data_IF_810637057474
#
_entry.id   IF_810637057474
#
_cell.length_a   1.000
_cell.length_b   1.000
_cell.length_c   1.000
_cell.angle_alpha   90.00
_cell.angle_beta   90.00
_cell.angle_gamma   90.00
#
_symmetry.space_group_name_H-M   'P 1'
#
loop_
_entity.id
_entity.type
_entity.pdbx_description
1 polymer ?
#
# COMPACT_ATOMS: atom_id res chain seq x y z
N UNK A 1 8.77 56.45 29.46
CA UNK A 1 7.74 55.55 28.90
C UNK A 1 7.94 54.89 27.58
N UNK A 2 9.10 53.98 27.37
CA UNK A 2 9.69 53.08 26.46
C UNK A 2 9.59 51.12 26.22
N UNK A 3 9.73 51.28 27.38
CA UNK A 3 9.80 49.58 27.77
C UNK A 3 8.33 49.23 27.53
N UNK A 4 7.35 49.15 27.67
CA UNK A 4 5.77 49.01 27.70
C UNK A 4 5.91 48.13 25.75
N UNK A 5 6.36 48.56 24.75
CA UNK A 5 6.04 48.43 23.74
C UNK A 5 6.88 46.99 22.82
N UNK A 6 8.16 47.36 23.83
CA UNK A 6 9.54 45.95 23.71
C UNK A 6 8.58 44.60 23.55
N UNK A 7 7.95 44.58 24.88
CA UNK A 7 7.50 42.99 25.76
C UNK A 7 6.41 42.31 24.74
N UNK A 8 5.36 43.63 24.08
CA UNK A 8 4.06 43.06 23.07
C UNK A 8 4.97 42.01 21.96
N UNK A 9 6.19 42.84 21.51
CA UNK A 9 6.49 42.39 20.16
C UNK A 9 7.29 41.29 20.21
N UNK A 10 7.74 40.84 20.93
CA UNK A 10 8.74 39.32 21.79
C UNK A 10 7.73 38.40 21.93
N UNK A 11 6.55 38.42 22.49
CA UNK A 11 5.47 37.52 22.73
C UNK A 11 4.50 37.35 21.37
N UNK A 12 4.49 38.16 20.56
CA UNK A 12 3.70 37.90 19.71
C UNK A 12 4.51 37.01 18.19
N UNK A 13 5.82 37.62 18.28
CA UNK A 13 7.26 36.63 17.32
C UNK A 13 7.06 35.46 17.94
N UNK A 14 6.86 35.36 19.09
CA UNK A 14 7.88 33.70 19.76
C UNK A 14 5.94 32.94 19.14
N UNK A 15 5.26 33.43 19.30
CA UNK A 15 3.50 32.59 18.86
C UNK A 15 3.58 32.23 17.12
N UNK A 16 4.12 33.37 16.60
CA UNK A 16 4.37 33.15 15.20
C UNK A 16 5.32 32.00 14.90
N UNK A 17 6.19 31.68 16.00
CA UNK A 17 6.95 30.42 15.28
C UNK A 17 6.38 29.22 15.82
N UNK A 18 5.50 28.95 16.96
CA UNK A 18 5.01 28.39 17.22
C UNK A 18 4.16 27.53 16.98
N UNK A 19 3.11 28.51 16.08
CA UNK A 19 2.11 27.94 14.84
C UNK A 19 3.12 27.90 13.89
N UNK A 20 3.91 27.94 13.31
CA UNK A 20 4.46 27.73 11.74
C UNK A 20 5.36 26.66 12.49
N UNK A 21 5.36 25.88 13.14
CA UNK A 21 6.10 24.64 13.42
C UNK A 21 5.05 23.62 13.77
N UNK A 22 3.71 23.86 13.98
CA UNK A 22 2.82 22.99 14.40
C UNK A 22 2.10 23.06 12.95
N UNK A 23 2.48 23.58 11.68
CA UNK A 23 1.74 23.79 10.46
C UNK A 23 2.58 22.57 9.60
N UNK A 24 3.47 22.15 10.07
CA UNK A 24 4.31 21.07 9.58
C UNK A 24 4.25 19.49 10.05
N UNK A 25 2.53 19.54 10.39
CA UNK A 25 2.37 18.17 10.55
C UNK A 25 1.69 17.45 9.72
N UNK A 26 2.75 16.99 9.36
CA UNK A 26 2.72 15.59 8.07
C UNK A 26 1.80 15.77 6.99
N UNK A 27 1.68 16.66 5.76
CA UNK A 27 1.02 16.77 5.31
C UNK A 27 1.28 15.02 4.25
N UNK A 28 1.65 13.74 4.97
CA UNK A 28 1.24 12.47 4.85
C UNK A 28 0.17 11.91 3.89
N UNK A 29 0.46 12.02 2.94
CA UNK A 29 -1.05 11.68 1.93
C UNK A 29 -1.16 10.27 2.75
N UNK A 30 -2.47 10.31 3.75
CA UNK A 30 -3.26 9.25 4.31
C UNK A 30 -3.44 8.01 2.92
N UNK A 31 -2.69 7.38 3.56
CA UNK A 31 -2.52 5.64 2.29
C UNK A 31 -4.30 5.24 2.52
N UNK A 32 -4.56 5.31 1.48
CA UNK A 32 -6.17 5.00 1.45
C UNK A 32 -6.12 3.29 1.09
N UNK A 33 -6.17 2.39 1.61
CA UNK A 33 -6.09 1.02 1.03
C UNK A 33 -7.40 0.36 -0.02
N UNK A 34 -8.35 0.77 0.09
CA UNK A 34 -9.62 0.45 -0.88
C UNK A 34 -9.14 1.10 -2.63
N UNK A 35 -8.10 2.25 -2.85
CA UNK A 35 -7.56 2.34 -3.42
C UNK A 35 -6.58 2.17 -4.42
N UNK A 36 -5.83 0.77 -3.53
CA UNK A 36 -4.80 0.26 -4.15
C UNK A 36 -5.45 -1.17 -4.04
N UNK A 37 -6.45 -1.58 -3.39
CA UNK A 37 -7.16 -3.03 -3.32
C UNK A 37 -8.08 -3.36 -4.84
N UNK A 38 -8.32 -1.95 -5.34
CA UNK A 38 -9.62 -2.23 -6.32
C UNK A 38 -8.40 -2.29 -7.43
N UNK A 39 -7.62 -1.98 -7.57
CA UNK A 39 -6.89 -2.40 -8.75
C UNK A 39 -6.44 -3.74 -9.05
N UNK A 40 -6.72 -4.53 -8.13
CA UNK A 40 -6.38 -6.17 -7.73
C UNK A 40 -8.26 -6.45 -7.98
N UNK A 41 -9.13 -5.84 -8.42
CA UNK A 41 -10.67 -6.45 -8.26
C UNK A 41 -10.89 -6.67 -7.06
N UNK A 42 -10.75 -6.36 -5.72
CA UNK A 42 -10.65 -6.39 -4.54
C UNK A 42 -11.35 -5.68 -3.59
N UNK A 43 -12.43 -5.32 -3.49
CA UNK A 43 -13.18 -4.40 -2.60
C UNK A 43 -13.59 -4.97 -1.63
N UNK A 44 -13.05 -4.10 -0.35
CA UNK A 44 -13.22 -4.21 1.15
C UNK A 44 -14.87 -3.45 1.17
N UNK A 45 -15.62 -4.48 2.32
CA UNK A 45 -16.87 -4.30 2.37
C UNK A 45 -17.12 -4.69 3.67
N UNK A 46 -16.85 -5.03 4.88
CA UNK A 46 -16.44 -5.28 6.29
C UNK A 46 -14.96 -4.28 6.87
N UNK A 47 -15.77 -5.07 8.25
CA UNK A 47 -14.53 -4.14 9.28
C UNK A 47 -13.29 -4.42 8.91
N UNK A 48 -12.36 -3.47 8.78
CA UNK A 48 -11.19 -4.00 8.94
C UNK A 48 -10.28 -3.25 9.50
N UNK A 49 -8.85 -3.51 10.38
CA UNK A 49 -7.91 -2.59 11.25
C UNK A 49 -6.91 -2.45 9.76
N UNK A 50 -6.38 -0.89 10.31
CA UNK A 50 -4.96 -0.80 9.69
C UNK A 50 -3.61 -1.08 10.80
N UNK A 51 -2.96 -2.16 10.81
CA UNK A 51 -1.89 -2.22 11.70
C UNK A 51 -0.94 -1.79 11.35
N UNK A 52 -0.53 -1.57 10.15
CA UNK A 52 0.88 -0.37 9.31
C UNK A 52 0.63 0.01 7.87
N UNK A 53 1.01 1.01 7.84
CA UNK A 53 1.26 1.73 6.83
C UNK A 53 2.19 2.49 6.55
N UNK A 54 3.21 2.61 5.18
CA UNK A 54 4.14 3.39 4.62
C UNK A 54 4.45 3.69 3.60
N UNK A 55 4.62 5.01 3.33
CA UNK A 55 4.75 5.63 1.83
C UNK A 55 6.07 6.17 1.81
N UNK A 56 6.34 5.57 0.76
CA UNK A 56 8.03 6.10 0.40
C UNK A 56 8.45 6.90 -1.01
N UNK A 57 8.28 8.04 -1.64
CA UNK A 57 8.56 8.49 -2.20
C UNK A 57 10.32 8.57 -2.67
N UNK A 58 10.64 7.18 -3.31
CA UNK A 58 11.97 7.53 -3.49
C UNK A 58 12.08 8.74 -5.37
N UNK A 59 13.66 8.92 -5.50
CA UNK A 59 13.88 9.45 -6.60
C UNK A 59 13.28 8.76 -7.79
N UNK A 60 12.30 8.58 -8.35
CA UNK A 60 11.71 7.75 -9.10
C UNK A 60 10.63 7.17 -9.22
N UNK A 61 10.56 6.22 -7.64
CA UNK A 61 10.23 5.06 -7.83
C UNK A 61 8.97 5.59 -6.11
N UNK A 62 7.81 4.94 -6.36
CA UNK A 62 7.16 4.84 -5.21
C UNK A 62 6.65 3.58 -4.86
N UNK A 63 6.45 3.88 -3.88
CA UNK A 63 6.64 2.52 -2.31
C UNK A 63 5.34 2.47 -1.65
N UNK A 64 4.42 1.83 -1.84
CA UNK A 64 3.16 1.87 -1.09
C UNK A 64 3.08 0.56 -0.25
N UNK A 65 3.15 0.82 1.20
CA UNK A 65 2.72 -0.35 1.87
C UNK A 65 1.90 -0.21 3.04
N UNK A 66 0.97 -1.26 3.08
CA UNK A 66 0.03 -1.35 4.18
C UNK A 66 -0.47 -2.94 4.45
N UNK A 67 -0.55 -3.07 6.02
CA UNK A 67 -1.01 -4.64 6.53
C UNK A 67 -2.26 -3.96 7.50
N UNK A 68 -3.28 -4.88 6.91
CA UNK A 68 -4.95 -4.73 7.76
C UNK A 68 -4.89 -6.14 8.21
N UNK A 69 -5.72 -6.20 9.22
CA UNK A 69 -6.50 -7.17 9.64
C UNK A 69 -7.76 -6.95 8.96
N UNK A 70 -8.17 -8.14 8.59
CA UNK A 70 -9.54 -8.10 7.98
C UNK A 70 -10.70 -8.72 9.11
N UNK A 71 -11.84 -8.60 9.10
CA UNK A 71 -13.20 -9.28 9.16
C UNK A 71 -13.03 -10.45 8.44
N UNK A 72 -13.61 -11.28 9.07
CA UNK A 72 -13.66 -12.42 8.12
C UNK A 72 -14.91 -12.09 7.36
N UNK A 73 -15.64 -11.56 6.72
CA UNK A 73 -16.24 -11.42 5.77
C UNK A 73 -15.01 -11.01 4.39
N UNK A 74 -14.36 -9.89 4.90
CA UNK A 74 -12.86 -9.67 3.81
C UNK A 74 -12.61 -10.64 3.49
N UNK A 75 -11.63 -11.57 4.54
CA UNK A 75 -11.20 -12.87 4.35
C UNK A 75 -11.34 -13.62 3.56
N UNK A 76 -12.83 -14.00 4.00
CA UNK A 76 -13.58 -15.34 2.92
C UNK A 76 -13.94 -14.44 1.39
N UNK A 77 -13.94 -13.04 1.49
CA UNK A 77 -13.86 -12.26 -0.40
C UNK A 77 -12.89 -12.84 -0.81
N UNK A 78 -11.80 -12.50 -0.37
CA UNK A 78 -10.12 -12.51 -0.78
C UNK A 78 -10.09 -13.67 -0.98
N UNK A 79 -9.91 -14.77 -0.13
CA UNK A 79 -10.02 -15.90 -0.15
C UNK A 79 -10.05 -16.52 -1.67
N UNK A 80 -11.67 -16.56 -1.58
CA UNK A 80 -12.25 -16.81 -3.07
C UNK A 80 -12.04 -16.06 -3.56
N UNK A 81 -11.89 -14.79 -3.75
CA UNK A 81 -10.97 -14.26 -5.07
C UNK A 81 -9.42 -14.68 -5.70
N UNK A 82 -8.78 -15.00 -4.82
CA UNK A 82 -7.63 -16.07 -4.55
C UNK A 82 -7.95 -17.10 -5.81
N UNK A 83 -8.92 -17.85 -5.09
CA UNK A 83 -8.99 -19.32 -5.68
C UNK A 83 -9.45 -19.07 -7.03
N UNK A 84 -10.48 -18.48 -6.93
CA UNK A 84 -11.41 -18.41 -8.54
C UNK A 84 -10.77 -18.20 -9.75
N UNK A 85 -9.53 -17.00 -9.40
CA UNK A 85 -8.43 -16.55 -10.22
C UNK A 85 -8.06 -17.37 -11.62
N UNK A 86 -7.95 -17.51 -12.72
CA UNK A 86 -7.38 -18.38 -13.81
C UNK A 86 -6.10 -18.73 -13.42
N UNK A 87 -5.10 -18.15 -12.83
CA UNK A 87 -4.02 -19.00 -12.50
C UNK A 87 -3.38 -19.23 -11.09
N UNK A 88 -4.46 -19.88 -10.46
CA UNK A 88 -4.55 -20.02 -9.03
C UNK A 88 -3.82 -21.04 -9.26
N UNK A 89 -2.68 -21.22 -8.55
CA UNK A 89 -2.11 -22.47 -8.30
C UNK A 89 -1.58 -23.08 -6.27
N UNK A 90 -1.74 -24.28 -6.13
CA UNK A 90 -1.39 -24.59 -5.00
C UNK A 90 -0.15 -24.61 -5.04
N UNK A 91 1.05 -24.25 -4.41
CA UNK A 91 2.36 -24.57 -4.55
C UNK A 91 3.45 -25.13 -3.33
N UNK A 92 3.80 -25.97 -3.87
CA UNK A 92 5.10 -26.88 -2.97
C UNK A 92 5.72 -25.65 -2.26
N UNK A 93 6.51 -26.08 -0.61
CA UNK A 93 7.41 -24.74 -0.18
C UNK A 93 8.44 -24.90 -0.78
N UNK A 94 9.22 -25.56 -2.23
CA UNK A 94 10.41 -25.35 -2.32
C UNK A 94 9.97 -24.68 -4.36
N UNK A 95 8.70 -24.84 -4.39
CA UNK A 95 8.67 -24.11 -6.23
C UNK A 95 8.42 -23.12 -5.79
N UNK A 96 9.51 -22.52 -6.94
CA UNK A 96 10.25 -21.37 -7.43
C UNK A 96 8.90 -19.74 -7.12
N UNK A 97 8.76 -19.54 -7.38
CA UNK A 97 7.55 -17.99 -7.72
C UNK A 97 7.32 -18.33 -8.61
N UNK A 98 6.46 -18.08 -9.38
CA UNK A 98 6.93 -17.10 -10.96
C UNK A 98 6.92 -15.91 -10.71
N UNK A 99 7.74 -15.49 -10.04
CA UNK A 99 8.13 -14.24 -9.99
C UNK A 99 8.27 -13.73 -11.09
N UNK A 100 7.25 -13.37 -12.69
CA UNK A 100 8.18 -12.84 -13.52
C UNK A 100 9.46 -12.87 -14.00
N UNK A 101 10.07 -14.98 -14.05
CA UNK A 101 11.10 -15.29 -14.31
C UNK A 101 10.72 -15.36 -16.10
N UNK A 102 11.41 -13.97 -16.50
CA UNK A 102 11.50 -13.49 -18.01
C UNK A 102 9.90 -12.43 -18.07
N UNK A 103 10.78 -11.50 -18.62
CA UNK A 103 9.14 -10.37 -19.43
C UNK A 103 8.64 -9.46 -18.57
N UNK A 104 9.76 -8.80 -17.93
CA UNK A 104 9.34 -7.10 -18.40
C UNK A 104 7.49 -6.89 -18.84
N UNK A 105 6.42 -6.44 -18.09
CA UNK A 105 5.86 -6.50 -18.75
C UNK A 105 5.77 -4.72 -19.30
N UNK A 106 6.28 -4.73 -20.67
CA UNK A 106 6.45 -3.26 -21.33
C UNK A 106 4.77 -2.92 -21.62
N UNK A 107 4.41 -3.84 -22.43
CA UNK A 107 3.01 -3.96 -23.08
C UNK A 107 1.61 -4.81 -22.89
N UNK A 108 1.91 -5.75 -21.69
CA UNK A 108 0.95 -6.79 -21.40
C UNK A 108 0.65 -6.62 -19.92
N UNK A 109 -0.66 -6.67 -19.70
CA UNK A 109 -1.32 -7.40 -17.98
C UNK A 109 -0.66 -8.52 -17.39
N UNK A 110 0.15 -8.73 -16.34
CA UNK A 110 0.28 -10.16 -15.97
C UNK A 110 -0.52 -10.38 -14.61
N UNK A 111 -1.36 -11.07 -14.17
CA UNK A 111 -1.44 -11.86 -12.90
C UNK A 111 -1.16 -12.96 -12.61
N UNK A 112 -0.92 -12.88 -11.30
CA UNK A 112 -0.42 -14.40 -11.00
C UNK A 112 -1.42 -14.60 -9.03
N UNK A 113 -1.47 -15.96 -9.06
CA UNK A 113 -2.55 -16.17 -7.81
C UNK A 113 -1.88 -17.38 -7.22
N UNK A 114 -1.82 -17.64 -5.98
CA UNK A 114 -1.34 -19.03 -5.39
C UNK A 114 -2.01 -19.10 -4.00
N UNK A 115 -1.57 -20.40 -3.65
CA UNK A 115 -1.21 -20.78 -1.98
C UNK A 115 -0.34 -21.56 -2.04
N UNK A 116 0.46 -21.09 -0.75
CA UNK A 116 1.67 -21.53 -0.02
C UNK A 116 2.32 -21.72 0.96
N UNK A 117 2.67 -22.24 1.74
CA UNK A 117 2.72 -22.45 3.29
C UNK A 117 2.04 -21.96 4.48
N UNK A 118 0.86 -22.14 3.72
CA UNK A 118 -0.51 -21.33 4.63
C UNK A 118 -1.20 -19.78 4.17
N UNK A 119 -0.38 -19.40 3.37
CA UNK A 119 -0.64 -18.11 2.63
C UNK A 119 -0.87 -18.17 0.97
N UNK A 120 -1.72 -16.71 1.29
CA UNK A 120 -2.52 -16.64 -0.14
C UNK A 120 -2.11 -15.42 -0.65
N UNK A 121 -1.52 -14.88 -2.18
CA UNK A 121 -0.79 -14.46 -2.79
C UNK A 121 -1.87 -14.13 -4.08
N UNK A 122 -1.32 -13.14 -4.12
CA UNK A 122 -1.97 -12.14 -5.54
C UNK A 122 -1.03 -11.67 -5.91
N UNK A 123 -0.67 -11.37 -7.11
CA UNK A 123 0.07 -10.32 -8.10
C UNK A 123 -0.64 -9.62 -9.10
N UNK A 124 -0.39 -8.43 -9.29
CA UNK A 124 -0.76 -8.01 -10.77
C UNK A 124 0.30 -6.88 -11.27
N UNK A 125 0.66 -7.04 -12.35
CA UNK A 125 1.54 -6.49 -13.02
C UNK A 125 1.31 -5.43 -14.33
N UNK A 126 1.24 -4.16 -14.21
CA UNK A 126 0.75 -3.45 -15.09
C UNK A 126 1.42 -2.15 -16.24
N UNK A 127 1.71 -2.32 -17.44
CA UNK A 127 2.47 -1.79 -17.79
C UNK A 127 2.03 0.28 -17.42
N UNK A 128 3.29 0.96 -16.41
CA UNK A 128 2.93 2.33 -16.41
C UNK A 128 2.01 3.15 -17.44
N UNK A 129 1.16 4.01 -16.88
CA UNK A 129 0.43 4.98 -17.64
C UNK A 129 1.08 6.28 -17.68
N UNK A 130 1.77 6.43 -17.05
CA UNK A 130 2.71 7.76 -17.15
C UNK A 130 3.95 7.52 -17.63
N UNK A 131 4.79 7.14 -17.50
CA UNK A 131 6.19 6.80 -17.94
C UNK A 131 6.26 5.57 -18.47
N UNK A 132 7.81 4.95 -18.48
CA UNK A 132 8.29 3.69 -19.14
C UNK A 132 8.51 2.52 -18.09
N UNK A 133 7.99 2.36 -17.31
CA UNK A 133 8.09 1.22 -16.97
C UNK A 133 7.08 0.26 -15.89
N UNK A 134 6.40 -0.33 -14.99
CA UNK A 134 5.22 -0.56 -14.80
C UNK A 134 5.02 -0.53 -13.18
N UNK A 135 4.44 -0.71 -12.39
CA UNK A 135 3.31 -0.87 -11.57
C UNK A 135 3.41 -2.46 -11.20
N UNK A 136 3.72 -2.42 -10.32
CA UNK A 136 3.50 -4.12 -9.21
C UNK A 136 2.57 -3.59 -7.73
N UNK A 137 1.64 -4.42 -7.86
CA UNK A 137 0.60 -4.58 -6.96
C UNK A 137 0.87 -6.12 -6.40
N UNK A 138 1.38 -6.24 -5.44
CA UNK A 138 1.49 -7.40 -4.58
C UNK A 138 0.95 -7.93 -3.03
N UNK A 139 0.00 -8.91 -3.19
CA UNK A 139 -0.97 -8.87 -2.10
C UNK A 139 -0.13 -10.55 -1.16
N UNK A 140 -0.21 -10.66 -0.18
CA UNK A 140 -0.36 -11.81 0.98
C UNK A 140 -0.99 -11.94 1.81
N UNK A 141 -1.85 -12.95 2.16
CA UNK A 141 -3.27 -13.06 2.82
C UNK A 141 -2.37 -14.30 3.87
N UNK A 142 -2.26 -14.07 4.84
CA UNK A 142 -1.74 -14.47 5.76
C UNK A 142 -3.42 -15.87 6.51
N UNK A 143 -3.29 -16.59 6.99
CA UNK A 143 -4.24 -17.79 7.81
C UNK A 143 -4.87 -17.02 8.71
N UNK A 144 -4.18 -15.77 9.44
CA UNK A 144 -4.68 -15.07 10.46
C UNK A 144 -5.70 -14.14 10.19
N UNK A 145 -5.98 -13.94 9.12
CA UNK A 145 -6.29 -12.80 8.48
C UNK A 145 -6.15 -11.36 8.62
N UNK A 146 -4.47 -11.87 8.46
CA UNK A 146 -3.74 -10.45 8.24
C UNK A 146 -3.25 -10.55 6.67
N UNK A 147 -3.35 -9.03 5.92
CA UNK A 147 -3.26 -9.00 4.90
C UNK A 147 -2.00 -8.36 4.82
N UNK A 148 -0.82 -8.40 4.26
CA UNK A 148 -0.26 -7.38 3.66
C UNK A 148 -0.24 -6.91 2.17
N UNK A 149 0.14 -5.76 2.21
CA UNK A 149 0.20 -5.20 0.60
C UNK A 149 1.53 -4.27 -0.01
N UNK A 150 1.84 -4.50 -0.73
CA UNK A 150 2.92 -3.77 -1.34
C UNK A 150 2.53 -3.13 -2.63
N UNK A 151 2.73 -1.82 -3.10
CA UNK A 151 2.83 -1.12 -4.61
C UNK A 151 3.90 -1.11 -4.60
N UNK A 152 4.58 -0.75 -6.13
CA UNK A 152 5.75 -0.22 -6.41
C UNK A 152 5.04 0.42 -7.90
N UNK A 153 5.60 1.78 -7.88
CA UNK A 153 5.75 2.25 -9.51
C UNK A 153 7.34 2.27 -9.94
N UNK A 154 8.01 2.03 -11.02
CA UNK A 154 8.88 1.83 -11.50
C UNK A 154 9.31 2.93 -12.99
#
# INVERSE_FOLDING_TARGET
MLLKGLKEKMTMRILIIFIFIISIASCSETIDPERYLSKMAIDLKGDFLIIRQNSSPAIGDLLIEFELKLGQIDYDNFVNSIKSHKSFALLDSLESYPSGMGIYPQDIIKEFACFRNGTYYKHLFIPDTVGSGWETYTLYLDKDSTLFFQYNDE
#
